data_IF_985028413997
#
_entry.id   IF_985028413997
#
_cell.length_a   1.000
_cell.length_b   1.000
_cell.length_c   1.000
_cell.angle_alpha   90.00
_cell.angle_beta   90.00
_cell.angle_gamma   90.00
#
_symmetry.space_group_name_H-M   'P 1'
#
loop_
_entity.id
_entity.type
_entity.pdbx_description
1 polymer ?
#
# COMPACT_ATOMS: atom_id res chain seq x y z
N UNK A 1 -11.62 11.87 47.36
CA UNK A 1 -11.81 10.73 46.78
C UNK A 1 -11.77 10.26 45.66
N UNK A 2 -11.12 9.93 44.49
CA UNK A 2 -11.26 10.08 43.61
C UNK A 2 -11.66 8.35 43.03
N UNK A 3 -12.98 8.09 42.39
CA UNK A 3 -13.28 6.55 42.62
C UNK A 3 -12.25 6.03 41.48
N UNK A 4 -12.12 4.99 41.86
CA UNK A 4 -10.96 3.77 40.41
C UNK A 4 -12.07 3.77 39.33
N UNK A 5 -11.61 3.87 38.68
CA UNK A 5 -12.31 3.10 36.85
C UNK A 5 -12.34 1.67 37.34
N UNK A 6 -14.24 1.53 37.24
CA UNK A 6 -14.35 -0.03 37.13
C UNK A 6 -14.30 -0.69 36.06
N UNK A 7 -13.26 -1.56 36.39
CA UNK A 7 -12.85 -2.80 35.98
C UNK A 7 -14.08 -3.10 35.06
N UNK A 8 -13.91 -3.61 33.80
CA UNK A 8 -14.61 -3.69 32.49
C UNK A 8 -14.36 -5.35 32.22
N UNK A 9 -14.81 -6.71 32.50
CA UNK A 9 -14.39 -7.75 31.31
C UNK A 9 -15.04 -7.56 30.37
N UNK A 10 -14.28 -7.59 28.94
CA UNK A 10 -14.61 -7.56 27.56
C UNK A 10 -14.36 -8.70 27.05
N UNK A 11 -15.44 -9.51 26.44
CA UNK A 11 -15.17 -10.72 25.96
C UNK A 11 -13.64 -10.47 24.81
N UNK A 12 -12.50 -11.30 24.58
CA UNK A 12 -11.92 -11.07 23.29
C UNK A 12 -12.98 -11.38 21.88
N UNK A 13 -13.97 -12.14 21.78
CA UNK A 13 -15.20 -11.88 20.80
C UNK A 13 -15.84 -10.53 20.29
N UNK A 14 -15.46 -10.12 21.77
CA UNK A 14 -16.38 -8.30 21.57
C UNK A 14 -14.89 -7.57 21.04
N UNK A 15 -13.91 -7.89 20.50
CA UNK A 15 -12.81 -7.04 20.11
C UNK A 15 -12.70 -6.33 18.46
N UNK A 16 -12.73 -5.45 18.25
CA UNK A 16 -12.64 -4.92 17.06
C UNK A 16 -11.71 -5.42 16.11
N UNK A 17 -12.06 -6.70 15.08
CA UNK A 17 -10.88 -6.82 13.93
C UNK A 17 -10.43 -5.84 13.51
N UNK A 18 -8.59 -6.14 13.48
CA UNK A 18 -8.31 -5.03 12.69
C UNK A 18 -8.28 -5.25 11.11
N UNK A 19 -8.69 -3.67 10.45
CA UNK A 19 -9.00 -3.70 9.27
C UNK A 19 -8.05 -4.09 7.99
N UNK A 20 -6.91 -4.46 8.66
CA UNK A 20 -5.52 -4.39 7.76
C UNK A 20 -4.74 -5.79 7.48
N UNK A 21 -4.72 -6.61 6.53
CA UNK A 21 -4.44 -7.50 6.60
C UNK A 21 -2.91 -7.87 7.23
N UNK A 22 -3.17 -8.86 8.07
CA UNK A 22 -1.78 -9.72 9.34
C UNK A 22 -0.26 -9.34 8.64
N UNK A 23 -0.36 -9.87 6.81
CA UNK A 23 0.63 -10.11 6.47
C UNK A 23 1.05 -8.86 5.56
N UNK A 24 0.12 -7.86 5.83
CA UNK A 24 0.64 -6.52 5.16
C UNK A 24 1.91 -5.59 6.00
N UNK A 25 2.54 -5.75 5.00
CA UNK A 25 3.79 -5.77 5.48
C UNK A 25 4.45 -4.08 4.85
N UNK A 26 4.83 -2.77 5.85
CA UNK A 26 5.31 -1.32 5.23
C UNK A 26 6.72 -1.11 5.51
N UNK A 27 7.03 -2.42 5.13
CA UNK A 27 9.13 -2.18 5.41
C UNK A 27 9.71 -1.25 4.45
N UNK A 28 9.65 -1.78 3.60
CA UNK A 28 10.26 -1.11 2.09
C UNK A 28 9.80 0.54 2.46
N UNK A 29 8.93 0.66 3.06
CA UNK A 29 8.24 2.62 3.15
C UNK A 29 9.59 2.69 3.94
N UNK A 30 10.51 4.52 3.59
CA UNK A 30 11.16 5.22 4.29
C UNK A 30 10.28 6.31 5.04
N UNK A 31 9.35 6.39 4.55
CA UNK A 31 8.72 7.63 4.82
C UNK A 31 7.05 7.44 4.91
N UNK A 32 6.45 8.31 5.96
CA UNK A 32 4.67 8.00 6.54
C UNK A 32 4.22 9.04 6.45
N UNK A 33 3.19 9.05 6.42
CA UNK A 33 2.38 10.51 6.06
C UNK A 33 1.77 10.76 7.31
N UNK A 34 2.20 12.19 7.75
CA UNK A 34 1.81 12.70 9.06
C UNK A 34 1.07 14.07 8.94
N UNK A 35 0.18 13.80 9.78
CA UNK A 35 -0.97 15.34 9.48
C UNK A 35 -0.58 15.90 11.05
N UNK A 36 0.37 16.97 10.33
CA UNK A 36 0.90 17.73 11.32
C UNK A 36 0.41 18.73 12.12
N UNK A 37 -0.88 19.26 11.49
CA UNK A 37 -1.73 20.48 11.67
C UNK A 37 -2.81 19.55 13.04
N UNK A 38 -3.37 18.23 12.57
CA UNK A 38 -4.04 17.28 13.56
C UNK A 38 -3.35 16.62 14.44
N UNK A 39 -1.91 16.65 14.55
CA UNK A 39 -0.98 16.57 15.45
C UNK A 39 -0.63 17.89 16.66
N UNK A 40 -0.26 19.01 15.84
CA UNK A 40 -0.38 20.15 16.74
C UNK A 40 -1.53 20.28 17.54
N UNK A 41 -2.57 20.19 16.94
CA UNK A 41 -3.81 20.51 17.01
C UNK A 41 -4.72 19.82 18.31
N UNK A 42 -4.39 18.37 18.42
CA UNK A 42 -4.57 17.62 19.69
C UNK A 42 -4.35 17.81 20.50
N UNK A 43 -5.01 17.52 21.44
CA UNK A 43 -5.36 17.08 22.72
C UNK A 43 -4.29 16.68 23.62
N UNK A 44 -3.47 16.06 23.10
CA UNK A 44 -2.13 14.80 23.86
C UNK A 44 -0.91 15.76 23.47
N UNK A 45 -1.15 16.83 21.92
CA UNK A 45 -0.10 17.46 22.05
C UNK A 45 -0.68 19.18 22.58
N UNK A 46 -1.19 19.50 23.04
CA UNK A 46 -1.54 20.86 23.64
C UNK A 46 -1.64 20.56 25.07
N UNK A 47 -2.06 20.27 25.65
CA UNK A 47 -1.75 19.52 27.07
C UNK A 47 -1.34 18.78 27.55
N UNK A 48 -0.63 17.34 26.93
CA UNK A 48 0.15 16.27 27.65
C UNK A 48 1.49 16.98 27.97
N UNK A 49 2.46 16.42 28.81
CA UNK A 49 3.72 16.76 29.09
C UNK A 49 4.51 16.17 27.81
N UNK A 50 5.75 16.66 27.93
CA UNK A 50 6.67 16.87 26.51
C UNK A 50 7.13 15.10 27.17
N UNK A 51 7.19 14.55 27.47
CA UNK A 51 7.50 13.04 27.51
C UNK A 51 6.60 12.19 27.48
N UNK A 52 5.22 12.73 27.56
CA UNK A 52 3.89 12.11 27.15
C UNK A 52 4.02 11.88 25.78
N UNK A 53 4.16 13.46 25.15
CA UNK A 53 4.18 13.63 23.62
C UNK A 53 5.24 13.57 23.18
N UNK A 54 6.67 12.76 23.53
CA UNK A 54 7.55 12.28 22.91
C UNK A 54 7.25 10.57 22.77
N UNK A 55 6.67 10.08 24.03
CA UNK A 55 6.86 8.75 23.80
C UNK A 55 5.29 8.44 22.81
N UNK A 56 4.66 9.27 22.43
CA UNK A 56 3.29 8.95 21.78
C UNK A 56 3.54 9.33 20.56
N UNK A 57 4.60 10.29 20.50
CA UNK A 57 5.00 10.44 18.95
C UNK A 57 5.76 9.29 18.38
N UNK A 58 6.53 9.14 19.50
CA UNK A 58 7.55 7.66 19.22
C UNK A 58 6.82 6.33 18.88
N UNK A 59 5.49 6.34 19.37
CA UNK A 59 4.84 4.95 19.53
C UNK A 59 4.10 5.21 18.18
N UNK A 60 3.21 6.61 17.19
CA UNK A 60 3.11 5.95 15.97
C UNK A 60 4.04 5.86 15.25
N UNK A 61 5.23 6.32 15.34
CA UNK A 61 6.08 5.90 14.33
C UNK A 61 6.82 4.61 14.37
N UNK A 62 6.66 3.95 15.81
CA UNK A 62 7.39 2.63 15.85
C UNK A 62 5.95 1.52 15.27
N UNK A 63 4.94 1.97 15.52
CA UNK A 63 3.54 1.26 15.05
C UNK A 63 3.45 0.74 13.58
N UNK A 64 4.34 1.59 12.59
CA UNK A 64 4.81 2.01 10.88
C UNK A 64 5.72 0.64 10.86
N UNK A 65 6.13 0.22 11.64
CA UNK A 65 7.01 -1.07 11.35
C UNK A 65 6.80 -2.13 12.30
N UNK A 66 6.27 -2.18 12.95
CA UNK A 66 5.07 -3.50 13.33
C UNK A 66 4.54 -4.39 12.37
N UNK A 67 4.53 -5.56 12.57
CA UNK A 67 3.59 -6.88 11.71
C UNK A 67 2.92 -7.47 13.00
N UNK A 68 1.81 -6.97 12.82
CA UNK A 68 1.25 -6.40 11.87
C UNK A 68 1.41 -4.49 11.89
N UNK A 69 1.13 -4.35 10.61
CA UNK A 69 1.50 -2.73 10.29
C UNK A 69 0.57 -1.59 11.25
N UNK A 70 0.62 -0.80 11.77
CA UNK A 70 0.25 0.37 12.38
C UNK A 70 -0.23 -0.07 13.49
N UNK A 71 0.34 -1.32 14.36
CA UNK A 71 -0.13 -1.84 15.49
C UNK A 71 1.00 -1.62 16.83
N UNK A 72 0.75 -1.65 17.85
CA UNK A 72 1.43 -2.11 18.87
C UNK A 72 1.05 -3.37 19.59
N UNK A 73 2.41 -3.92 20.33
CA UNK A 73 1.91 -5.30 20.95
C UNK A 73 1.76 -4.52 22.72
N UNK A 74 0.19 -5.50 22.72
CA UNK A 74 -0.26 -4.53 24.55
C UNK A 74 1.08 -5.39 25.57
N UNK A 75 2.29 -5.22 25.77
CA UNK A 75 2.68 -5.72 26.55
C UNK A 75 3.87 -4.46 27.15
N UNK A 76 3.62 -3.96 28.63
CA UNK A 76 4.43 -3.10 29.42
C UNK A 76 5.99 -3.14 28.89
N UNK A 77 6.23 -4.53 29.44
CA UNK A 77 7.66 -4.24 29.09
C UNK A 77 8.40 -4.34 27.37
N UNK A 78 7.54 -5.15 26.56
CA UNK A 78 7.89 -4.98 25.01
C UNK A 78 7.82 -3.20 24.66
N UNK A 79 6.45 -2.49 24.94
CA UNK A 79 6.40 -1.16 24.79
C UNK A 79 7.48 -1.01 25.28
N UNK A 80 7.95 -0.50 26.70
CA UNK A 80 9.04 0.52 27.36
C UNK A 80 10.63 0.24 26.53
N UNK A 81 10.51 -1.32 26.22
CA UNK A 81 11.80 -1.50 25.12
C UNK A 81 11.85 -0.94 23.81
N UNK A 82 10.72 -0.37 23.22
CA UNK A 82 10.31 -0.07 22.10
C UNK A 82 10.59 1.14 22.35
N UNK A 83 10.12 1.90 22.58
CA UNK A 83 11.09 3.26 23.91
C UNK A 83 12.04 3.65 24.31
N UNK A 84 13.11 2.30 24.52
CA UNK A 84 14.21 2.29 25.18
C UNK A 84 13.90 3.64 26.58
N UNK A 85 12.94 3.22 27.38
CA UNK A 85 12.95 3.66 28.34
C UNK A 85 12.80 2.56 29.27
N UNK A 86 13.10 2.72 30.30
CA UNK A 86 12.78 1.76 31.46
C UNK A 86 11.66 1.41 31.73
N UNK A 87 11.44 0.33 32.47
CA UNK A 87 9.68 0.06 32.72
C UNK A 87 9.04 0.42 33.68
N UNK A 88 9.65 1.48 34.77
CA UNK A 88 9.18 1.65 35.83
C UNK A 88 8.37 3.33 35.07
N UNK A 89 9.51 3.71 34.33
CA UNK A 89 9.22 5.01 33.65
C UNK A 89 8.03 4.94 32.87
N UNK A 90 7.81 3.92 32.17
CA UNK A 90 7.16 3.45 31.07
C UNK A 90 5.21 3.20 31.98
N UNK A 91 5.76 2.24 33.44
CA UNK A 91 4.37 2.72 34.07
C UNK A 91 3.46 3.71 34.77
N UNK A 92 4.85 4.63 35.19
CA UNK A 92 4.25 5.99 35.36
C UNK A 92 3.76 6.23 34.48
N UNK A 93 4.33 6.63 33.08
CA UNK A 93 3.69 7.18 32.32
C UNK A 93 2.23 6.92 31.16
N UNK A 94 2.12 5.53 31.85
CA UNK A 94 1.17 4.71 31.11
C UNK A 94 -0.30 5.25 32.17
N UNK A 95 0.25 5.19 33.50
CA UNK A 95 -0.40 5.76 34.74
C UNK A 95 -1.43 6.92 34.35
N UNK A 96 -0.90 7.75 33.89
CA UNK A 96 -1.37 9.47 34.03
C UNK A 96 -2.78 9.15 32.94
N UNK A 97 -3.65 10.52 33.90
CA UNK A 97 -4.86 10.58 33.04
C UNK A 97 -4.82 11.03 31.18
N UNK A 98 -3.50 11.39 31.15
CA UNK A 98 -3.16 11.66 29.44
C UNK A 98 -2.26 10.68 28.96
N UNK A 99 -2.05 9.72 28.87
CA UNK A 99 -0.83 8.92 28.54
C UNK A 99 -0.39 8.71 27.35
N UNK A 100 0.74 8.07 27.00
CA UNK A 100 1.06 7.45 25.27
C UNK A 100 0.42 7.06 24.70
N UNK A 101 -0.49 6.31 25.25
CA UNK A 101 -1.73 5.09 24.65
C UNK A 101 -3.20 6.28 24.55
N UNK A 102 -2.98 7.24 24.93
CA UNK A 102 -4.48 7.69 24.24
C UNK A 102 -4.93 7.70 22.99
N UNK A 103 -6.31 7.44 23.29
CA UNK A 103 -6.78 6.74 22.15
C UNK A 103 -6.39 5.81 21.56
N UNK A 104 -5.47 4.74 21.79
CA UNK A 104 -5.00 3.12 21.65
C UNK A 104 -6.57 2.53 21.92
N UNK A 105 -6.34 1.31 21.31
CA UNK A 105 -7.78 0.21 21.79
C UNK A 105 -6.93 -0.79 21.36
N UNK A 106 -7.48 -1.99 22.11
CA UNK A 106 -7.15 -3.26 21.89
C UNK A 106 -8.22 -3.59 20.37
N UNK A 107 -7.40 -4.45 19.57
CA UNK A 107 -8.24 -5.42 18.15
C UNK A 107 -7.84 -6.44 18.11
N UNK A 108 -8.33 -7.81 17.20
CA UNK A 108 -8.25 -8.78 16.80
C UNK A 108 -7.08 -8.30 15.46
N UNK A 109 -6.17 -9.33 15.56
CA UNK A 109 -5.21 -9.48 14.69
C UNK A 109 -4.79 -10.80 14.27
N UNK A 110 -5.62 -11.67 13.79
CA UNK A 110 -5.83 -13.00 13.37
C UNK A 110 -5.52 -13.47 14.98
N UNK A 111 -4.67 -14.16 15.38
CA UNK A 111 -5.05 -15.07 16.84
C UNK A 111 -4.31 -14.14 17.81
N UNK A 112 -3.71 -12.82 17.28
CA UNK A 112 -3.02 -11.98 18.18
C UNK A 112 -4.29 -10.76 18.98
N UNK A 113 -3.92 -10.14 20.39
CA UNK A 113 -4.54 -8.84 20.55
C UNK A 113 -3.46 -7.63 20.46
N UNK A 114 -3.65 -6.83 19.48
CA UNK A 114 -3.01 -5.70 19.59
C UNK A 114 -3.68 -4.53 19.76
N UNK A 115 -2.86 -3.40 19.86
CA UNK A 115 -3.16 -2.26 19.91
C UNK A 115 -3.14 -0.98 18.51
N UNK A 116 -4.55 -0.89 18.49
CA UNK A 116 -4.70 0.03 17.29
C UNK A 116 -4.70 1.23 17.53
N UNK A 117 -4.70 2.16 17.07
CA UNK A 117 -5.08 3.58 16.62
C UNK A 117 -5.92 4.38 15.49
N UNK A 118 -6.90 4.75 16.07
CA UNK A 118 -7.85 5.42 14.70
C UNK A 118 -6.97 6.11 13.49
N UNK A 119 -6.28 7.25 13.78
CA UNK A 119 -5.52 7.81 13.14
C UNK A 119 -4.21 7.25 12.06
N UNK A 120 -3.97 6.24 12.65
CA UNK A 120 -2.60 5.48 12.69
C UNK A 120 -3.22 4.86 11.23
N UNK A 121 -4.30 3.81 11.93
CA UNK A 121 -5.14 2.86 10.77
C UNK A 121 -5.62 3.79 9.42
N UNK A 122 -6.14 5.12 9.87
CA UNK A 122 -6.61 5.78 8.85
C UNK A 122 -5.60 6.01 8.02
N UNK A 123 -4.41 6.61 7.92
CA UNK A 123 -3.28 6.81 7.25
C UNK A 123 -2.77 5.71 6.56
N UNK A 124 -2.48 4.65 7.08
CA UNK A 124 -2.11 3.02 6.74
C UNK A 124 -2.99 2.91 5.38
N UNK A 125 -4.49 2.87 5.63
CA UNK A 125 -5.53 2.55 4.63
C UNK A 125 -5.26 3.25 3.28
N UNK A 126 -5.33 4.92 3.97
CA UNK A 126 -4.92 5.79 2.46
C UNK A 126 -3.45 5.42 1.87
N UNK A 127 -2.88 4.96 2.56
CA UNK A 127 -1.31 4.21 1.52
C UNK A 127 -1.45 3.22 0.75
N UNK A 128 -2.49 2.54 1.87
CA UNK A 128 -2.49 0.74 0.99
C UNK A 128 -3.25 1.67 -0.66
N UNK A 129 -4.50 2.05 -0.39
CA UNK A 129 -4.97 2.46 -1.41
C UNK A 129 -4.52 3.32 -2.34
N UNK A 130 -3.51 4.30 -2.20
CA UNK A 130 -2.92 5.21 -2.94
C UNK A 130 -1.72 3.93 -3.81
N UNK A 131 -1.22 3.10 -2.83
CA UNK A 131 -0.66 1.76 -3.64
C UNK A 131 -1.27 1.45 -4.51
N UNK A 132 -2.37 0.65 -4.72
CA UNK A 132 -3.44 -0.05 -5.63
C UNK A 132 -3.69 0.88 -6.50
N UNK A 133 -3.81 1.85 -6.76
CA UNK A 133 -3.95 2.78 -7.25
C UNK A 133 -2.95 3.65 -8.44
N UNK A 134 -1.86 3.41 -7.70
CA UNK A 134 -0.83 3.64 -8.41
C UNK A 134 -0.55 2.48 -9.46
N UNK A 135 -0.29 1.16 -8.79
CA UNK A 135 -0.01 -0.14 -9.76
C UNK A 135 -0.94 -0.16 -10.63
N UNK A 136 -2.39 0.10 -10.28
CA UNK A 136 -3.50 0.32 -11.35
C UNK A 136 -2.83 1.27 -12.46
N UNK A 137 -2.54 2.34 -12.08
CA UNK A 137 -2.38 3.08 -13.66
C UNK A 137 -1.12 3.01 -14.30
N UNK A 138 -0.32 2.09 -13.25
CA UNK A 138 0.77 1.86 -13.98
C UNK A 138 0.84 0.90 -14.33
N UNK A 139 0.17 -0.21 -15.01
CA UNK A 139 -0.36 -1.34 -15.26
C UNK A 139 -1.18 -0.68 -16.77
N UNK A 140 -1.77 0.17 -16.66
CA UNK A 140 -2.75 0.37 -18.21
C UNK A 140 -1.91 1.52 -18.49
N UNK A 141 -0.89 2.61 -18.08
CA UNK A 141 -0.04 3.09 -19.08
C UNK A 141 1.06 2.37 -19.65
N UNK A 142 1.67 1.10 -18.82
CA UNK A 142 2.29 0.26 -19.40
C UNK A 142 1.63 -0.63 -20.33
N UNK A 143 0.48 -1.26 -20.80
CA UNK A 143 -0.14 -1.26 -21.29
C UNK A 143 -0.36 -0.67 -22.71
N UNK A 144 -0.80 1.01 -22.60
CA UNK A 144 -0.89 1.41 -23.56
C UNK A 144 0.30 2.12 -24.21
N UNK A 145 1.32 2.03 -23.74
CA UNK A 145 2.61 2.88 -24.07
C UNK A 145 3.10 1.25 -25.03
N UNK A 146 2.50 0.16 -24.71
CA UNK A 146 3.00 -1.24 -25.08
C UNK A 146 2.23 -1.28 -26.77
N UNK A 147 0.99 -1.31 -26.46
CA UNK A 147 0.09 -0.77 -27.65
C UNK A 147 0.55 0.11 -28.69
N UNK A 148 0.79 1.65 -28.39
CA UNK A 148 1.36 2.31 -29.04
C UNK A 148 2.38 2.20 -29.93
N UNK A 149 3.67 1.30 -29.38
CA UNK A 149 4.73 1.11 -30.04
C UNK A 149 4.42 -0.03 -31.25
N UNK A 150 3.56 -1.25 -30.43
CA UNK A 150 3.36 -2.19 -31.75
C UNK A 150 2.71 -1.07 -33.06
N UNK A 151 1.37 0.02 -32.77
CA UNK A 151 0.95 0.56 -33.91
C UNK A 151 2.08 1.02 -34.63
N UNK A 152 2.90 2.04 -33.89
CA UNK A 152 3.93 2.40 -34.63
C UNK A 152 4.84 1.17 -35.16
N UNK A 153 5.54 0.34 -35.23
CA UNK A 153 5.87 -0.68 -35.86
C UNK A 153 4.49 -1.41 -37.03
N UNK A 154 3.66 -1.06 -36.87
CA UNK A 154 2.94 -2.00 -37.65
C UNK A 154 2.36 -0.55 -38.99
N UNK A 155 2.90 0.81 -38.29
CA UNK A 155 3.11 2.16 -39.53
C UNK A 155 4.29 2.44 -40.13
N UNK A 156 5.41 1.63 -39.41
CA UNK A 156 6.76 1.44 -40.36
C UNK A 156 6.91 0.18 -40.88
N UNK A 157 6.02 -0.74 -41.26
CA UNK A 157 5.99 -2.04 -41.59
C UNK A 157 4.88 -1.59 -42.98
N UNK A 158 4.22 -0.26 -42.85
CA UNK A 158 3.38 0.22 -44.52
C UNK A 158 2.16 -0.21 -44.62
N UNK A 159 1.58 -0.50 -42.93
CA UNK A 159 -0.05 -1.36 -42.72
C UNK A 159 -0.82 -0.13 -43.37
N UNK A 160 -2.05 -0.31 -43.28
CA UNK A 160 -2.86 0.84 -44.20
C UNK A 160 -3.50 1.22 -42.26
N UNK A 161 -4.09 2.45 -42.41
CA UNK A 161 -4.11 3.67 -41.32
C UNK A 161 -5.50 2.87 -40.91
N UNK A 162 -6.46 1.98 -41.52
CA UNK A 162 -7.72 1.23 -41.12
C UNK A 162 -6.95 -0.13 -40.37
N UNK A 163 -6.68 -0.92 -40.60
CA UNK A 163 -5.64 -1.49 -40.15
C UNK A 163 -4.84 -1.51 -38.77
N UNK A 164 -3.71 -0.49 -38.90
CA UNK A 164 -3.43 -0.50 -37.93
C UNK A 164 -4.51 0.23 -36.31
N UNK A 165 -5.30 1.35 -37.17
CA UNK A 165 -6.71 1.49 -35.86
C UNK A 165 -7.29 0.28 -35.60
N UNK A 166 -7.63 -0.55 -35.46
CA UNK A 166 -8.29 -2.06 -35.16
C UNK A 166 -7.77 -2.16 -34.28
N UNK A 167 -8.33 -1.70 -33.21
CA UNK A 167 -7.98 -1.91 -31.69
C UNK A 167 -8.65 -3.87 -31.76
N UNK A 168 -9.03 -4.75 -31.94
CA UNK A 168 -9.20 -5.87 -31.86
C UNK A 168 -7.79 -6.70 -32.23
N UNK A 169 -7.23 -6.14 -33.72
CA UNK A 169 -6.04 -6.51 -34.27
C UNK A 169 -4.96 -6.67 -33.68
N UNK A 170 -4.86 -5.26 -32.93
CA UNK A 170 -3.66 -4.69 -32.35
C UNK A 170 -3.82 -5.71 -31.05
N UNK A 171 -4.82 -5.90 -30.43
CA UNK A 171 -4.59 -6.69 -29.34
C UNK A 171 -4.87 -7.73 -29.39
N UNK A 172 -4.69 -8.61 -30.34
CA UNK A 172 -4.64 -9.88 -30.77
C UNK A 172 -3.05 -10.13 -30.98
N UNK A 173 -2.50 -9.32 -31.87
CA UNK A 173 -0.91 -9.55 -31.94
C UNK A 173 -0.55 -9.22 -30.89
N UNK A 174 -0.42 -8.32 -29.90
CA UNK A 174 -0.13 -8.36 -28.61
C UNK A 174 -0.32 -9.14 -27.35
N UNK A 175 -1.42 -10.04 -27.69
CA UNK A 175 -1.51 -10.88 -26.89
C UNK A 175 -0.34 -12.38 -27.55
N UNK A 176 -0.09 -12.70 -28.90
CA UNK A 176 0.36 -13.25 -29.55
C UNK A 176 1.67 -12.95 -28.78
N UNK A 177 2.11 -11.33 -29.33
CA UNK A 177 3.84 -11.44 -28.61
C UNK A 177 4.20 -11.95 -27.02
N UNK A 178 3.01 -11.61 -26.64
CA UNK A 178 3.28 -11.51 -25.34
C UNK A 178 3.31 -13.38 -24.46
N UNK A 179 2.79 -14.11 -25.59
CA UNK A 179 3.13 -15.44 -25.56
C UNK A 179 4.49 -15.72 -25.53
N UNK A 180 5.01 -15.54 -26.90
CA UNK A 180 5.98 -15.96 -28.10
C UNK A 180 7.33 -14.90 -27.97
N UNK A 181 7.45 -13.84 -27.99
CA UNK A 181 8.41 -13.32 -27.45
C UNK A 181 9.17 -12.80 -25.87
N UNK A 182 10.38 -13.71 -25.39
CA UNK A 182 10.97 -13.48 -24.26
C UNK A 182 11.45 -12.56 -24.26
N UNK A 183 11.76 -12.05 -23.25
CA UNK A 183 12.70 -10.64 -22.85
C UNK A 183 12.43 -9.84 -23.91
N UNK A 184 13.34 -8.57 -24.31
CA UNK A 184 12.98 -7.17 -24.72
C UNK A 184 12.66 -7.20 -26.25
N UNK A 185 11.26 -6.27 -26.31
CA UNK A 185 11.12 -6.80 -27.91
C UNK A 185 11.64 -5.80 -28.45
N UNK A 186 12.46 -6.07 -29.56
CA UNK A 186 13.34 -5.74 -30.41
C UNK A 186 12.54 -5.06 -31.66
N UNK A 187 12.68 -4.81 -32.99
CA UNK A 187 12.29 -4.72 -34.09
C UNK A 187 12.18 -6.00 -34.93
N UNK A 188 12.48 -6.89 -34.71
CA UNK A 188 12.69 -8.23 -35.30
C UNK A 188 11.17 -8.55 -34.90
N UNK A 189 11.02 -8.73 -33.25
CA UNK A 189 9.73 -9.41 -32.23
C UNK A 189 8.62 -8.49 -33.07
N UNK A 190 8.62 -7.66 -33.68
CA UNK A 190 7.30 -6.44 -34.07
C UNK A 190 7.35 -7.27 -35.41
N UNK A 191 8.53 -7.51 -35.85
CA UNK A 191 8.46 -7.58 -37.52
C UNK A 191 7.58 -9.40 -37.50
N UNK A 192 8.32 -9.95 -36.93
CA UNK A 192 7.89 -11.56 -36.60
C UNK A 192 6.39 -11.70 -36.48
N UNK A 193 6.21 -10.85 -35.17
CA UNK A 193 4.52 -10.89 -34.83
C UNK A 193 3.80 -10.29 -36.50
N UNK A 194 3.57 -9.19 -36.56
CA UNK A 194 2.91 -8.71 -38.10
C UNK A 194 2.85 -9.87 -38.99
N UNK A 195 4.25 -10.69 -39.30
CA UNK A 195 4.18 -11.28 -40.42
C UNK A 195 3.68 -12.63 -39.79
N UNK A 196 3.59 -12.96 -38.50
CA UNK A 196 2.51 -13.95 -38.24
C UNK A 196 1.26 -13.42 -38.38
N UNK A 197 0.92 -13.09 -38.09
CA UNK A 197 -0.60 -11.71 -38.16
C UNK A 197 -1.24 -12.07 -39.68
N UNK A 198 -0.44 -11.87 -40.39
CA UNK A 198 -0.10 -12.03 -42.08
C UNK A 198 -0.34 -13.34 -42.64
N UNK A 199 0.53 -13.92 -42.21
CA UNK A 199 0.16 -15.63 -42.55
C UNK A 199 -1.11 -16.07 -41.76
N UNK A 200 -1.42 -15.76 -40.74
CA UNK A 200 -3.42 -16.41 -39.97
C UNK A 200 -3.87 -15.57 -40.96
N UNK A 201 -4.07 -14.30 -41.63
CA UNK A 201 -4.89 -13.63 -42.69
C UNK A 201 -5.86 -12.89 -41.68
N UNK A 202 -4.75 -12.66 -40.65
CA UNK A 202 -5.89 -11.53 -39.27
C UNK A 202 -6.35 -10.16 -40.28
N UNK A 203 -5.60 -9.68 -41.14
CA UNK A 203 -5.99 -8.55 -41.90
C UNK A 203 -5.19 -9.07 -43.04
N UNK A 204 -5.94 -8.31 -44.65
CA UNK A 204 -5.40 -8.57 -45.65
C UNK A 204 -3.95 -7.47 -46.03
N UNK A 205 -3.47 -8.46 -46.85
CA UNK A 205 -2.04 -8.96 -46.94
C UNK A 205 -1.09 -7.26 -46.93
N UNK A 206 -0.15 -6.83 -46.61
CA UNK A 206 1.00 -6.15 -46.62
C UNK A 206 0.99 -5.87 -48.06
N UNK A 207 0.78 -4.63 -48.29
CA UNK A 207 0.89 -4.01 -49.78
C UNK A 207 2.05 -3.86 -49.41
N UNK A 208 2.97 -4.62 -50.46
CA UNK A 208 4.29 -4.27 -50.95
C UNK A 208 4.40 -3.10 -52.15
N UNK A 209 4.79 -1.89 -51.53
CA UNK A 209 5.04 -0.92 -52.42
C UNK A 209 6.47 -0.89 -53.25
N UNK A 210 5.99 -1.31 -54.70
CA UNK A 210 7.40 -1.41 -55.34
C UNK A 210 7.50 -0.20 -55.50
#
# INVERSE_FOLDING_TARGET
MVASPALQVVDVADLPDYPIDTDASMAAHYFTTFYHDRWLNSELHLTGSLEVQACALNLFFIAQKQTPVGTLPDNDAILARLLRIDLQMWKDLRARALSPLHKWRRCRCGDEIRLMHPIVTEVLLQALGRREAREASNSEKAVYQRLQRLRSAMRDMGLSKDVVGDDRLVERIDGWMLENVKGHRRKAAYDAAILHASQMKWFGGVGTAR
#
